data_IF_543936245722
#
_entry.id   IF_543936245722
#
_cell.length_a   1.000
_cell.length_b   1.000
_cell.length_c   1.000
_cell.angle_alpha   90.00
_cell.angle_beta   90.00
_cell.angle_gamma   90.00
#
_symmetry.space_group_name_H-M   'P 1'
#
loop_
_entity.id
_entity.type
_entity.pdbx_description
1 polymer ?
#
# COMPACT_ATOMS: atom_id res chain seq x y z
N UNK A 1 -38.90 -17.89 -8.26
CA UNK A 1 -38.71 -16.13 -8.88
C UNK A 1 -37.04 -16.07 -8.53
N UNK A 2 -36.81 -16.07 -10.25
CA UNK A 2 -35.00 -15.80 -10.03
C UNK A 2 -35.00 -14.43 -10.10
N UNK A 3 -33.90 -14.13 -9.20
CA UNK A 3 -33.40 -12.45 -9.47
C UNK A 3 -32.65 -12.33 -10.34
N UNK A 4 -32.98 -11.55 -11.09
CA UNK A 4 -32.58 -11.16 -12.77
C UNK A 4 -31.66 -10.43 -11.62
N UNK A 5 -30.21 -11.02 -12.28
CA UNK A 5 -28.86 -10.61 -12.22
C UNK A 5 -29.07 -9.36 -13.48
N UNK A 6 -29.52 -8.08 -12.87
CA UNK A 6 -29.41 -6.75 -13.97
C UNK A 6 -28.08 -6.64 -13.71
N UNK A 7 -27.09 -7.08 -14.67
CA UNK A 7 -26.03 -6.25 -15.29
C UNK A 7 -25.33 -6.90 -14.59
N UNK A 8 -24.44 -8.32 -15.28
CA UNK A 8 -23.36 -9.01 -14.69
C UNK A 8 -22.03 -8.13 -14.48
N UNK A 9 -22.23 -7.40 -15.52
CA UNK A 9 -20.58 -6.49 -15.68
C UNK A 9 -20.18 -5.41 -14.83
N UNK A 10 -21.63 -5.02 -14.18
CA UNK A 10 -21.17 -4.15 -12.89
C UNK A 10 -21.25 -4.84 -11.83
N UNK A 11 -21.95 -5.81 -11.63
CA UNK A 11 -21.88 -6.80 -10.43
C UNK A 11 -20.79 -7.30 -10.35
N UNK A 12 -19.64 -7.83 -11.15
CA UNK A 12 -18.21 -8.19 -11.10
C UNK A 12 -17.48 -7.26 -11.01
N UNK A 13 -17.14 -6.41 -11.54
CA UNK A 13 -16.81 -5.20 -11.05
C UNK A 13 -16.36 -4.33 -10.39
N UNK A 14 -17.28 -4.73 -9.57
CA UNK A 14 -18.10 -3.89 -7.95
C UNK A 14 -17.58 -5.18 -6.62
N UNK A 15 -17.41 -6.45 -7.46
CA UNK A 15 -17.19 -7.42 -6.03
C UNK A 15 -15.19 -7.71 -6.16
N UNK A 16 -15.56 -7.44 -8.06
CA UNK A 16 -13.13 -7.21 -7.76
C UNK A 16 -13.32 -5.70 -7.33
N UNK A 17 -13.76 -4.58 -6.98
CA UNK A 17 -13.13 -3.41 -6.39
C UNK A 17 -13.51 -3.92 -5.04
N UNK A 18 -14.44 -4.59 -4.15
CA UNK A 18 -14.54 -4.95 -2.87
C UNK A 18 -13.63 -5.77 -2.38
N UNK A 19 -13.09 -6.92 -3.47
CA UNK A 19 -11.92 -7.64 -3.01
C UNK A 19 -10.72 -6.55 -2.18
N UNK A 20 -10.35 -6.63 -1.02
CA UNK A 20 -8.72 -6.00 -0.72
C UNK A 20 -7.82 -6.77 -1.13
N UNK A 21 -7.25 -6.33 -2.35
CA UNK A 21 -6.19 -6.59 -3.13
C UNK A 21 -5.20 -6.59 -1.97
N UNK A 22 -4.78 -6.84 -0.72
CA UNK A 22 -4.24 -6.72 0.40
C UNK A 22 -4.25 -7.80 1.32
N UNK A 23 -3.21 -7.41 1.84
CA UNK A 23 -3.08 -8.23 3.29
C UNK A 23 -3.71 -8.21 4.08
N UNK A 24 -4.42 -9.23 5.46
CA UNK A 24 -4.71 -9.32 5.84
C UNK A 24 -5.58 -8.04 7.29
N UNK A 25 -4.56 -7.09 7.07
CA UNK A 25 -5.03 -5.30 7.37
C UNK A 25 -5.28 -5.51 9.22
N UNK A 26 -4.56 -6.80 9.82
CA UNK A 26 -5.00 -6.66 11.04
C UNK A 26 -4.10 -5.92 11.89
N UNK A 27 -5.24 -5.06 12.56
CA UNK A 27 -4.41 -4.13 13.50
C UNK A 27 -4.86 -4.75 15.04
N UNK A 28 -3.65 -4.72 16.11
CA UNK A 28 -3.28 -5.83 17.33
C UNK A 28 -3.35 -7.08 17.09
N UNK A 29 -2.97 -7.39 15.68
CA UNK A 29 -2.74 -9.39 15.59
C UNK A 29 -1.67 -9.50 16.77
N UNK A 30 -2.24 -9.97 17.82
CA UNK A 30 -1.52 -10.62 19.01
C UNK A 30 -0.37 -11.60 17.84
N UNK A 31 0.83 -11.50 17.72
CA UNK A 31 1.62 -12.68 17.18
C UNK A 31 0.99 -13.93 18.27
N UNK A 32 0.41 -14.86 17.64
CA UNK A 32 0.49 -16.28 18.41
C UNK A 32 1.86 -16.56 18.51
N UNK A 33 1.73 -16.41 19.99
CA UNK A 33 3.14 -16.79 20.75
C UNK A 33 3.10 -15.90 21.71
N UNK A 34 3.13 -14.16 21.60
CA UNK A 34 3.75 -13.07 22.14
C UNK A 34 2.37 -12.68 23.17
N UNK A 35 2.61 -12.54 24.26
CA UNK A 35 1.18 -12.41 25.17
C UNK A 35 1.30 -10.83 25.48
N UNK A 36 0.40 -10.18 25.66
CA UNK A 36 0.34 -8.53 25.72
C UNK A 36 1.20 -8.24 26.72
N UNK A 37 1.63 -7.53 27.19
CA UNK A 37 2.72 -6.70 27.80
C UNK A 37 3.91 -7.26 28.41
N UNK A 38 4.40 -8.20 27.18
CA UNK A 38 6.00 -8.54 27.13
C UNK A 38 6.66 -6.85 26.62
N UNK A 39 7.84 -6.95 27.42
CA UNK A 39 8.91 -5.91 27.27
C UNK A 39 9.22 -5.82 25.55
N UNK A 40 8.63 -4.75 24.65
CA UNK A 40 9.41 -4.24 23.84
C UNK A 40 8.70 -4.77 22.69
N UNK A 41 7.33 -4.90 22.85
CA UNK A 41 5.89 -4.94 22.14
C UNK A 41 5.03 -3.83 22.24
N UNK A 42 4.28 -3.29 21.18
CA UNK A 42 3.62 -2.04 21.58
C UNK A 42 2.02 -3.12 22.15
N UNK A 43 1.12 -2.41 23.66
CA UNK A 43 -0.36 -2.66 23.87
C UNK A 43 -1.36 -2.61 22.41
N UNK A 44 -2.12 -3.35 22.54
CA UNK A 44 -2.94 -2.44 21.81
C UNK A 44 -3.77 -1.31 21.54
N UNK A 45 -4.07 -0.69 22.94
CA UNK A 45 -4.33 0.68 23.00
C UNK A 45 -2.74 1.47 22.00
N UNK A 46 -2.07 1.35 22.39
CA UNK A 46 -0.26 1.77 21.74
C UNK A 46 -0.91 1.92 20.85
N UNK A 47 -0.78 0.38 19.79
CA UNK A 47 -0.94 0.16 18.54
C UNK A 47 -2.03 1.13 17.58
N UNK A 48 -3.29 0.96 17.88
CA UNK A 48 -4.17 2.09 18.12
C UNK A 48 -4.46 3.90 17.54
N UNK A 49 -3.54 4.48 19.06
CA UNK A 49 -3.36 5.52 18.79
C UNK A 49 -2.48 5.63 18.04
N UNK A 50 -0.88 4.65 17.93
CA UNK A 50 -0.03 4.97 16.51
C UNK A 50 -0.55 5.11 15.34
N UNK A 51 -1.85 4.55 14.96
CA UNK A 51 -2.59 4.13 13.59
C UNK A 51 -3.36 5.82 13.55
N UNK A 52 -3.57 6.59 15.02
CA UNK A 52 -4.82 7.30 14.41
C UNK A 52 -3.46 8.64 14.49
N UNK A 53 -2.44 9.46 15.47
CA UNK A 53 -1.54 9.59 14.88
C UNK A 53 -0.70 9.72 13.60
N UNK A 54 -1.08 9.02 12.79
CA UNK A 54 0.00 8.11 11.59
C UNK A 54 -1.37 9.21 10.39
N UNK A 55 -2.60 9.07 10.72
CA UNK A 55 -3.75 9.36 9.89
C UNK A 55 -3.20 10.66 8.99
N UNK A 56 -3.47 10.67 7.94
CA UNK A 56 -3.18 12.30 7.02
C UNK A 56 -2.35 13.00 6.96
N UNK A 57 -1.05 12.22 7.87
CA UNK A 57 0.26 13.15 8.08
C UNK A 57 1.83 12.15 7.52
N UNK A 58 2.43 13.27 8.15
CA UNK A 58 3.93 12.10 7.40
C UNK A 58 5.34 12.64 8.17
N UNK A 59 5.78 12.29 7.81
CA UNK A 59 7.35 12.06 9.17
C UNK A 59 7.48 13.65 9.15
N UNK A 60 8.00 14.39 8.37
CA UNK A 60 7.45 15.68 8.32
C UNK A 60 7.50 16.61 9.74
N UNK A 61 5.89 16.10 9.64
CA UNK A 61 5.48 16.50 10.79
C UNK A 61 5.74 16.38 12.29
N UNK A 62 6.38 15.27 12.51
CA UNK A 62 7.47 15.10 13.67
C UNK A 62 8.73 15.14 13.37
N UNK A 63 8.92 16.28 12.76
CA UNK A 63 10.36 16.62 12.51
C UNK A 63 11.40 15.26 11.81
N UNK A 64 11.06 14.16 11.36
CA UNK A 64 11.39 13.24 10.97
C UNK A 64 11.96 13.33 9.05
N UNK A 65 13.05 13.31 8.90
CA UNK A 65 13.79 13.89 7.55
C UNK A 65 13.50 13.03 5.99
N UNK A 66 12.08 12.31 6.68
CA UNK A 66 12.19 10.74 5.46
C UNK A 66 10.59 11.58 4.95
N UNK A 67 10.31 11.36 3.51
CA UNK A 67 8.95 12.26 2.74
C UNK A 67 7.89 11.12 2.88
N UNK A 68 7.94 9.88 3.16
CA UNK A 68 6.86 9.02 3.48
C UNK A 68 6.86 8.25 4.78
N UNK A 69 6.40 7.46 5.13
CA UNK A 69 6.64 6.84 6.54
C UNK A 69 7.44 5.59 5.95
N UNK A 70 8.51 5.29 6.60
CA UNK A 70 9.42 3.65 6.52
C UNK A 70 9.41 3.16 7.77
N UNK A 71 10.11 2.05 7.74
CA UNK A 71 10.39 1.51 9.19
C UNK A 71 10.53 2.21 9.77
N UNK A 72 12.10 2.67 9.77
CA UNK A 72 12.83 3.84 10.53
C UNK A 72 12.52 5.12 10.72
N UNK A 73 11.22 5.69 10.33
CA UNK A 73 10.88 6.68 10.69
C UNK A 73 9.53 6.11 11.41
N UNK A 74 8.77 5.76 11.80
CA UNK A 74 7.78 4.59 12.39
C UNK A 74 8.41 4.54 13.90
N UNK A 75 9.74 3.97 13.88
CA UNK A 75 10.91 3.20 14.99
C UNK A 75 11.06 4.14 15.90
N UNK A 76 11.75 5.58 15.14
CA UNK A 76 11.79 6.78 15.44
C UNK A 76 10.43 7.40 16.45
N UNK A 77 9.20 7.23 15.63
CA UNK A 77 8.20 7.89 16.04
C UNK A 77 7.72 7.40 17.35
N UNK A 78 7.76 5.68 17.39
CA UNK A 78 7.21 5.04 18.71
C UNK A 78 8.72 5.64 19.49
N UNK A 79 9.59 5.99 19.46
CA UNK A 79 10.43 5.92 20.41
C UNK A 79 10.19 7.48 20.85
N UNK A 80 9.77 8.52 20.05
CA UNK A 80 8.74 9.68 20.49
C UNK A 80 8.48 9.84 21.55
N UNK A 81 6.63 8.82 20.76
CA UNK A 81 5.71 9.02 21.36
C UNK A 81 5.60 7.94 22.76
N UNK A 82 6.60 7.10 22.80
CA UNK A 82 5.77 5.69 23.93
C UNK A 82 7.36 6.10 24.25
N UNK A 83 8.30 6.41 23.98
CA UNK A 83 9.68 6.06 25.09
C UNK A 83 10.22 4.61 24.88
N UNK A 84 9.40 3.91 23.90
CA UNK A 84 9.69 2.49 23.47
C UNK A 84 10.67 2.15 22.37
N UNK A 85 12.38 1.55 22.56
CA UNK A 85 12.89 1.01 21.45
C UNK A 85 12.70 -0.30 21.09
N UNK A 86 12.11 -0.28 19.57
CA UNK A 86 11.35 -1.74 19.52
C UNK A 86 12.97 -2.09 18.41
N UNK A 87 12.68 -3.26 18.47
CA UNK A 87 13.95 -4.03 17.36
C UNK A 87 13.01 -3.77 16.08
N UNK A 88 14.09 -3.69 15.19
CA UNK A 88 13.58 -3.28 13.53
C UNK A 88 12.81 -4.85 12.89
N UNK A 89 12.78 -6.13 13.46
CA UNK A 89 12.21 -7.03 13.34
C UNK A 89 10.59 -6.84 13.64
N UNK A 90 10.72 -6.41 15.26
CA UNK A 90 9.54 -6.23 15.57
C UNK A 90 8.55 -5.15 14.78
N UNK A 91 9.07 -3.99 14.53
CA UNK A 91 8.60 -3.25 13.24
C UNK A 91 8.50 -3.33 12.19
N UNK A 92 8.64 -4.62 11.72
CA UNK A 92 8.86 -5.54 10.22
C UNK A 92 7.38 -5.92 10.76
N UNK A 93 7.13 -6.75 11.74
CA UNK A 93 6.21 -7.60 12.30
C UNK A 93 4.57 -6.53 12.56
N UNK A 94 4.84 -5.54 12.63
CA UNK A 94 3.66 -4.36 12.64
C UNK A 94 3.12 -4.24 11.00
N UNK A 95 4.26 -3.89 10.67
CA UNK A 95 4.20 -3.42 9.16
C UNK A 95 3.35 -4.40 8.23
N UNK A 96 3.89 -6.08 8.02
CA UNK A 96 3.23 -6.84 7.93
C UNK A 96 1.79 -7.47 8.55
N UNK A 97 1.66 -7.29 9.34
CA UNK A 97 0.21 -7.87 10.40
C UNK A 97 -0.78 -6.61 9.41
N UNK A 98 -0.52 -4.80 9.15
CA UNK A 98 -1.04 -4.12 8.22
C UNK A 98 -1.22 -4.48 6.96
N UNK A 99 -0.77 -5.55 6.60
CA UNK A 99 -0.85 -5.66 5.06
C UNK A 99 0.33 -5.32 4.27
N UNK A 100 1.68 -4.72 4.85
CA UNK A 100 2.67 -3.77 4.30
C UNK A 100 3.83 -5.26 4.05
N UNK A 101 3.84 -5.80 3.34
CA UNK A 101 4.82 -6.89 2.85
C UNK A 101 5.11 -7.23 1.27
N UNK A 102 6.15 -7.47 0.89
CA UNK A 102 6.26 -8.34 -0.31
C UNK A 102 5.16 -9.02 -0.61
N UNK A 103 4.73 -8.69 -1.67
CA UNK A 103 3.24 -9.71 -2.17
C UNK A 103 3.88 -10.27 -3.87
N UNK A 104 3.71 -11.67 -3.82
CA UNK A 104 3.69 -12.14 -4.95
C UNK A 104 2.78 -11.60 -6.12
N UNK A 105 2.78 -10.74 -7.70
CA UNK A 105 1.88 -10.28 -8.48
C UNK A 105 0.61 -10.97 -8.69
N UNK A 106 0.54 -12.38 -8.19
CA UNK A 106 -0.84 -13.12 -8.49
C UNK A 106 -1.37 -12.45 -7.06
N UNK A 107 -0.80 -12.22 -6.02
CA UNK A 107 -1.66 -12.10 -5.10
C UNK A 107 -2.43 -10.36 -5.00
N UNK A 108 -2.01 -9.70 -5.84
CA UNK A 108 -2.14 -8.37 -6.10
C UNK A 108 -3.28 -8.69 -7.70
N UNK A 109 -3.45 -9.19 -7.64
CA UNK A 109 -4.72 -9.78 -8.79
C UNK A 109 -5.91 -9.93 -8.06
N UNK A 110 -7.19 -9.37 -8.44
CA UNK A 110 -8.50 -10.26 -8.25
C UNK A 110 -8.64 -11.67 -8.68
N UNK A 111 -9.40 -12.88 -8.71
CA UNK A 111 -9.06 -14.00 -8.69
C UNK A 111 -9.50 -13.93 -9.99
N UNK A 112 -10.17 -13.06 -10.98
CA UNK A 112 -10.43 -13.27 -12.66
C UNK A 112 -9.54 -12.78 -13.01
N UNK A 113 -8.32 -11.59 -12.63
CA UNK A 113 -7.16 -11.45 -13.20
C UNK A 113 -5.80 -11.77 -13.09
N UNK A 114 -5.60 -12.92 -12.58
CA UNK A 114 -4.73 -13.86 -12.24
C UNK A 114 -3.85 -14.25 -13.34
N UNK A 115 -4.35 -14.57 -14.22
CA UNK A 115 -3.83 -14.65 -15.52
C UNK A 115 -3.49 -13.84 -16.43
N UNK A 116 -4.41 -12.69 -16.99
CA UNK A 116 -3.23 -11.50 -17.00
C UNK A 116 -2.48 -10.87 -16.43
N UNK A 117 -2.30 -10.50 -15.44
CA UNK A 117 -1.33 -10.29 -14.51
C UNK A 117 -0.03 -11.28 -14.86
N UNK A 118 -0.14 -12.82 -14.76
CA UNK A 118 0.64 -14.03 -14.89
C UNK A 118 1.55 -13.57 -16.32
N UNK A 119 0.65 -13.09 -17.39
CA UNK A 119 1.49 -12.81 -18.70
C UNK A 119 1.86 -11.28 -18.76
N UNK A 120 1.28 -10.07 -17.91
CA UNK A 120 2.31 -8.74 -18.12
C UNK A 120 3.11 -9.21 -17.37
N UNK A 121 3.38 -9.83 -16.10
CA UNK A 121 4.64 -10.30 -15.57
C UNK A 121 5.39 -11.15 -16.72
N UNK A 122 5.57 -11.76 -17.38
CA UNK A 122 6.08 -12.52 -18.66
C UNK A 122 6.86 -11.37 -19.34
N UNK A 123 5.62 -10.65 -19.98
CA UNK A 123 6.29 -9.89 -21.04
C UNK A 123 6.24 -8.26 -20.83
N UNK A 124 5.42 -7.39 -19.95
CA UNK A 124 5.90 -6.70 -19.71
C UNK A 124 6.64 -5.84 -18.45
N UNK A 125 6.83 -6.72 -17.83
CA UNK A 125 7.35 -6.25 -16.35
C UNK A 125 9.15 -6.47 -16.56
N UNK A 126 9.75 -7.34 -17.50
CA UNK A 126 11.17 -7.03 -17.63
C UNK A 126 11.53 -5.95 -18.44
N UNK A 127 10.58 -5.11 -19.75
CA UNK A 127 10.95 -3.90 -20.00
C UNK A 127 10.77 -2.70 -19.01
N UNK A 128 9.93 -3.21 -18.17
CA UNK A 128 10.05 -1.72 -16.94
C UNK A 128 11.23 -1.82 -16.29
N UNK A 129 12.01 -3.00 -15.77
CA UNK A 129 12.96 -3.03 -15.10
C UNK A 129 14.04 -2.61 -15.80
N UNK A 130 13.89 -3.43 -16.83
CA UNK A 130 14.93 -2.53 -17.74
C UNK A 130 15.55 -0.93 -17.98
N UNK A 131 14.48 -0.36 -18.06
CA UNK A 131 14.13 0.90 -18.26
C UNK A 131 14.38 1.53 -17.34
N UNK A 132 14.03 1.51 -15.91
CA UNK A 132 14.17 1.64 -14.55
C UNK A 132 15.64 1.35 -14.26
N UNK A 133 16.61 0.07 -14.72
CA UNK A 133 17.89 0.17 -14.03
C UNK A 133 18.88 1.46 -15.61
N UNK A 134 18.34 1.45 -16.54
CA UNK A 134 19.20 1.81 -17.54
C UNK A 134 19.65 3.79 -17.01
N UNK A 135 17.60 4.28 -16.54
CA UNK A 135 17.81 5.60 -16.00
C UNK A 135 18.26 5.63 -14.30
N UNK A 136 18.56 4.77 -14.01
CA UNK A 136 18.83 4.62 -12.20
C UNK A 136 17.24 4.89 -11.62
N UNK A 137 16.24 4.57 -11.74
CA UNK A 137 14.84 4.49 -11.38
C UNK A 137 14.61 3.51 -10.30
N UNK A 138 13.80 3.97 -9.47
CA UNK A 138 13.12 3.14 -8.10
C UNK A 138 12.16 2.61 -9.15
N UNK A 139 11.93 1.17 -8.51
CA UNK A 139 10.39 0.61 -9.24
C UNK A 139 9.90 0.12 -7.79
N UNK A 140 8.58 0.72 -8.14
CA UNK A 140 7.44 0.70 -6.59
C UNK A 140 6.52 -0.21 -6.79
N UNK A 141 6.10 -1.34 -6.35
CA UNK A 141 4.90 -1.82 -6.54
C UNK A 141 3.59 -1.04 -5.45
N UNK A 142 2.84 -0.20 -6.01
CA UNK A 142 1.64 0.07 -4.94
C UNK A 142 0.77 -0.46 -4.72
N UNK A 143 -0.14 -0.98 -3.64
CA UNK A 143 -1.13 -1.17 -3.12
C UNK A 143 -2.26 -0.57 -1.95
N UNK A 144 -3.10 -0.86 -1.80
CA UNK A 144 -3.98 -0.65 -0.79
C UNK A 144 -4.43 -1.30 0.31
N UNK A 145 -4.90 -1.36 1.76
CA UNK A 145 -4.91 -2.41 2.45
C UNK A 145 -5.83 -1.77 3.60
N UNK A 146 -6.95 -2.25 3.59
CA UNK A 146 -7.87 -1.94 4.86
C UNK A 146 -7.47 -2.42 6.13
N UNK A 147 -7.05 -1.31 6.99
CA UNK A 147 -6.89 -1.54 8.20
C UNK A 147 -8.28 -1.92 9.46
N UNK A 148 -8.35 -3.04 9.42
CA UNK A 148 -9.52 -4.09 10.46
C UNK A 148 -8.93 -3.58 12.08
N UNK A 149 -10.06 -3.39 12.67
CA UNK A 149 -9.86 -3.12 14.00
C UNK A 149 -9.62 -1.50 14.40
N UNK A 150 -9.96 -0.77 13.49
CA UNK A 150 -9.54 0.33 13.53
C UNK A 150 -11.13 1.23 13.54
N UNK A 151 -11.08 2.17 14.62
CA UNK A 151 -12.50 3.04 14.04
C UNK A 151 -11.97 4.39 14.46
N UNK A 152 -11.95 5.32 13.70
CA UNK A 152 -12.69 5.30 12.09
C UNK A 152 -11.98 4.26 11.20
N UNK A 153 -12.38 3.79 10.49
CA UNK A 153 -11.54 3.13 9.63
C UNK A 153 -10.82 3.58 8.80
N UNK A 154 -9.46 3.11 8.75
CA UNK A 154 -8.36 3.76 7.86
C UNK A 154 -8.06 2.77 6.93
N UNK A 155 -7.31 3.47 5.62
CA UNK A 155 -7.11 2.32 4.71
C UNK A 155 -4.98 3.12 4.85
N UNK A 156 -4.50 1.80 4.58
CA UNK A 156 -2.73 2.15 4.17
C UNK A 156 -2.77 1.59 2.77
N UNK A 157 -1.91 2.67 2.32
CA UNK A 157 -1.49 2.96 0.80
C UNK A 157 0.06 2.72 0.81
N UNK A 158 0.58 1.78 -0.17
CA UNK A 158 2.12 1.17 0.30
C UNK A 158 2.74 1.70 -1.05
N UNK A 159 3.61 1.52 -0.92
CA UNK A 159 5.03 1.62 -1.64
C UNK A 159 5.92 0.69 -1.44
N UNK A 160 6.24 -0.87 -2.22
CA UNK A 160 7.19 -1.53 -1.94
C UNK A 160 7.84 -1.64 -3.17
N UNK A 161 9.52 -1.34 -3.05
CA UNK A 161 10.33 -1.56 -4.07
C UNK A 161 10.43 -3.33 -3.77
N UNK A 162 11.41 -2.98 -5.04
CA UNK A 162 12.14 -4.74 -5.75
C UNK A 162 13.22 -5.05 -4.25
N UNK A 163 13.85 -3.76 -3.89
CA UNK A 163 14.67 -3.85 -2.69
C UNK A 163 13.63 -4.53 -1.27
N UNK A 164 12.52 -4.40 -1.44
CA UNK A 164 11.51 -4.45 0.18
C UNK A 164 11.94 -3.50 0.66
N UNK A 165 12.07 -2.54 0.30
CA UNK A 165 11.89 -0.93 1.24
C UNK A 165 10.69 -0.77 1.12
N UNK A 166 9.93 -0.33 2.13
CA UNK A 166 8.52 -0.13 2.28
C UNK A 166 8.28 1.67 2.62
N UNK A 167 7.18 2.43 1.49
CA UNK A 167 6.86 3.67 2.06
C UNK A 167 5.40 3.46 2.17
N UNK A 168 4.94 4.09 3.02
CA UNK A 168 3.24 3.81 3.30
C UNK A 168 2.98 5.30 3.58
N UNK A 169 1.52 5.17 4.07
CA UNK A 169 0.54 6.13 4.43
C UNK A 169 -0.32 5.30 4.89
N UNK A 170 -1.16 5.73 5.83
CA UNK A 170 -2.25 5.92 6.55
C UNK A 170 -3.11 7.11 6.14
N UNK A 171 -4.28 7.08 5.71
CA UNK A 171 -5.38 7.73 5.11
C UNK A 171 -6.20 8.28 5.76
N UNK A 172 -6.57 9.27 6.38
CA UNK A 172 -8.16 9.87 6.77
C UNK A 172 -9.39 8.96 5.97
N UNK A 173 -10.23 8.51 6.97
CA UNK A 173 -11.76 7.56 6.16
C UNK A 173 -12.01 8.13 5.09
N UNK A 174 -12.58 7.05 4.47
CA UNK A 174 -12.76 7.32 2.61
C UNK A 174 -13.47 5.75 2.42
N UNK A 175 -15.14 6.22 2.03
CA UNK A 175 -15.61 4.79 1.42
C UNK A 175 -15.39 4.15 0.00
N UNK A 176 -14.06 5.26 -0.65
CA UNK A 176 -13.29 4.78 -1.58
C UNK A 176 -12.15 5.59 -2.15
N UNK A 177 -11.11 5.95 -1.04
CA UNK A 177 -10.19 6.85 -1.38
C UNK A 177 -9.43 6.75 -2.99
N UNK A 178 -9.57 7.93 -3.45
CA UNK A 178 -8.59 8.18 -4.70
C UNK A 178 -6.97 7.65 -4.23
N UNK A 179 -6.19 7.31 -5.57
CA UNK A 179 -5.00 7.18 -5.28
C UNK A 179 -4.36 8.68 -4.96
N UNK A 180 -3.72 8.81 -3.89
CA UNK A 180 -3.13 9.91 -3.12
C UNK A 180 -1.79 10.74 -3.97
N UNK A 181 -2.19 11.96 -4.36
CA UNK A 181 -1.45 12.39 -4.98
C UNK A 181 0.06 13.06 -4.52
N UNK A 182 -0.20 12.98 -3.61
CA UNK A 182 0.98 13.42 -2.59
C UNK A 182 1.49 12.27 -2.25
N UNK A 183 1.09 11.03 -2.06
CA UNK A 183 1.67 10.03 -1.69
C UNK A 183 2.99 9.53 -2.87
N UNK A 184 1.94 9.25 -4.01
CA UNK A 184 2.86 9.67 -5.22
C UNK A 184 4.18 10.32 -5.82
N UNK A 185 3.60 11.62 -5.35
CA UNK A 185 4.78 12.64 -5.88
C UNK A 185 5.70 12.48 -4.68
N UNK A 186 5.57 12.12 -3.55
CA UNK A 186 6.86 11.98 -2.74
C UNK A 186 7.28 10.91 -2.63
N UNK A 187 7.24 9.86 -3.08
CA UNK A 187 7.96 8.89 -4.01
C UNK A 187 9.29 9.39 -4.71
N UNK A 188 9.37 10.47 -5.39
CA UNK A 188 10.27 10.73 -5.86
C UNK A 188 11.63 11.23 -5.16
N UNK A 189 10.98 11.43 -4.27
CA UNK A 189 11.55 12.50 -2.53
C UNK A 189 11.92 13.48 -2.84
N UNK A 190 12.62 14.54 -1.96
CA UNK A 190 13.49 15.82 -2.64
C UNK A 190 14.21 16.14 -3.32
N UNK A 191 15.19 14.76 -3.98
CA UNK A 191 16.07 14.83 -5.13
C UNK A 191 14.92 14.40 -6.50
N UNK A 192 13.68 14.05 -6.25
CA UNK A 192 13.05 14.38 -7.74
C UNK A 192 13.49 13.08 -8.43
N UNK A 193 13.92 12.30 -7.86
CA UNK A 193 14.23 10.93 -8.89
C UNK A 193 12.98 10.16 -9.72
N UNK A 194 13.18 9.54 -10.89
CA UNK A 194 12.40 9.03 -11.52
C UNK A 194 12.30 7.49 -10.79
N UNK A 195 10.51 7.58 -11.01
CA UNK A 195 10.14 6.18 -10.26
C UNK A 195 9.05 5.63 -11.07
N UNK A 196 9.46 4.38 -11.29
CA UNK A 196 8.45 3.71 -12.11
C UNK A 196 7.44 3.21 -11.31
N UNK A 197 6.18 3.39 -11.42
CA UNK A 197 4.83 2.99 -10.10
C UNK A 197 4.18 1.77 -10.58
N UNK A 198 4.60 0.71 -10.73
CA UNK A 198 3.08 -0.58 -10.66
C UNK A 198 2.28 -0.54 -9.90
N UNK A 199 0.58 0.16 -10.11
CA UNK A 199 0.11 0.38 -10.09
C UNK A 199 -1.32 -1.24 -9.70
N UNK A 200 -1.39 -1.77 -8.24
CA UNK A 200 -2.40 -3.03 -8.31
C UNK A 200 -4.00 -2.50 -8.76
N UNK A 201 -4.69 -3.54 -8.65
CA UNK A 201 -5.83 -3.30 -8.75
C UNK A 201 -6.70 -2.35 -7.68
N UNK A 202 -6.44 -2.40 -6.38
CA UNK A 202 -6.82 -0.97 -5.78
C UNK A 202 -7.75 0.47 -6.25
N UNK A 203 -7.06 0.73 -7.13
CA UNK A 203 -7.45 1.69 -8.08
C UNK A 203 -8.15 1.88 -9.41
N UNK A 204 -9.40 2.04 -9.96
CA UNK A 204 -9.28 2.22 -11.51
C UNK A 204 -8.66 3.47 -11.76
N UNK A 205 -8.98 3.51 -13.55
CA UNK A 205 -7.47 4.43 -13.66
C UNK A 205 -8.03 5.59 -13.76
N UNK A 206 -9.47 6.15 -13.42
CA UNK A 206 -10.12 7.41 -13.38
C UNK A 206 -10.06 7.82 -11.51
N UNK A 207 -9.42 7.00 -10.53
CA UNK A 207 -9.13 7.20 -9.78
C UNK A 207 -7.53 7.78 -9.04
N UNK A 208 -6.60 7.73 -10.69
CA UNK A 208 -5.90 8.12 -10.73
C UNK A 208 -5.19 9.94 -10.70
N UNK A 209 -4.52 10.53 -10.02
CA UNK A 209 -4.03 11.76 -10.47
C UNK A 209 -3.79 11.98 -11.62
N UNK A 210 -4.70 12.65 -12.32
CA UNK A 210 -5.13 13.35 -13.82
C UNK A 210 -3.55 14.04 -14.34
N UNK A 211 -2.77 14.64 -13.50
CA UNK A 211 -1.38 15.29 -14.32
C UNK A 211 0.17 14.32 -13.05
N UNK A 212 0.17 13.67 -13.46
CA UNK A 212 1.82 13.20 -12.51
C UNK A 212 3.17 13.97 -13.88
N UNK A 213 4.18 14.29 -12.97
CA UNK A 213 5.47 14.99 -13.68
C UNK A 213 6.35 13.72 -14.58
N UNK A 214 6.55 14.05 -15.54
CA UNK A 214 7.38 13.02 -16.62
C UNK A 214 8.24 11.88 -15.33
N UNK A 215 8.64 12.38 -14.17
CA UNK A 215 9.62 11.34 -13.19
C UNK A 215 8.65 10.44 -12.93
N UNK A 216 7.34 10.22 -12.78
CA UNK A 216 7.04 9.72 -12.28
C UNK A 216 6.05 9.01 -13.40
N UNK A 217 6.12 7.36 -13.64
CA UNK A 217 6.09 6.73 -14.69
C UNK A 217 4.96 5.83 -14.14
N UNK A 218 3.99 5.86 -14.62
CA UNK A 218 2.98 4.61 -14.24
C UNK A 218 2.59 3.88 -14.73
N UNK A 219 2.55 2.39 -14.51
CA UNK A 219 2.35 1.21 -15.06
C UNK A 219 1.02 0.41 -14.72
N UNK A 220 -0.46 0.17 -14.93
CA UNK A 220 -1.10 -0.28 -14.35
C UNK A 220 -1.02 -1.63 -14.86
N UNK A 221 -0.98 -2.49 -13.51
CA UNK A 221 -1.43 -3.92 -13.54
C UNK A 221 -2.91 -4.56 -14.08
N UNK A 222 -2.77 -5.35 -14.70
CA UNK A 222 -4.11 -5.82 -15.56
C UNK A 222 -4.76 -6.28 -14.50
N UNK A 223 -6.59 -5.33 -14.47
CA UNK A 223 -7.51 -5.90 -13.37
C UNK A 223 -8.73 -5.59 -14.18
N UNK A 224 -10.13 -6.30 -13.84
CA UNK A 224 -11.66 -6.53 -14.56
C UNK A 224 -12.25 -5.31 -14.19
N UNK A 225 -11.60 -4.44 -13.59
CA UNK A 225 -12.12 -2.77 -13.55
C UNK A 225 -11.72 -2.11 -14.73
N UNK A 226 -10.41 -2.53 -15.55
CA UNK A 226 -9.88 -1.53 -16.23
C UNK A 226 -10.65 -2.28 -17.74
N UNK A 227 -11.67 -2.06 -17.89
CA UNK A 227 -11.34 -2.14 -19.59
C UNK A 227 -10.17 -1.73 -20.52
N UNK A 228 -9.40 -2.38 -20.92
CA UNK A 228 -9.07 -2.50 -21.96
C UNK A 228 -9.31 -1.62 -22.96
N UNK A 229 -8.73 -0.62 -22.95
CA UNK A 229 -8.63 0.38 -24.05
C UNK A 229 -7.82 -0.20 -25.13
N UNK A 230 -8.85 -0.95 -26.30
CA UNK A 230 -8.21 -1.39 -27.51
C UNK A 230 -7.25 -0.68 -27.78
#
# INVERSE_FOLDING_TARGET
>A
MGVALRDARRSVTSWCRRHTIGGDGTVAAVRRGQRQGEPGALSREQELELIDTLRGVHPDAFGLDEELWTRQSLQGLIQQHFGLTLETGTVGAYLRAWGLGPREPRERACGLCVGAVERWVRSEYPAITRAAQEHLAEVYWLGRVRLRGTMPAADVVSAVSSRGRVRFMITTPSVDPALPRDFVLRLSGAEQRTVHLIVDGSWARNEWPRRLPRRIVPHPLPSCGRAQAA
#
